data_IF_279458828162
#
_entry.id   IF_279458828162
#
_cell.length_a   1.000
_cell.length_b   1.000
_cell.length_c   1.000
_cell.angle_alpha   90.00
_cell.angle_beta   90.00
_cell.angle_gamma   90.00
#
_symmetry.space_group_name_H-M   'P 1'
#
loop_
_entity.id
_entity.type
_entity.pdbx_description
1 polymer ?
#
# COMPACT_ATOMS: atom_id res chain seq x y z
N UNK A 1 9.85 -3.58 24.64
CA UNK A 1 10.18 -2.93 25.71
C UNK A 1 11.12 -1.83 24.99
N UNK A 2 10.73 -0.77 25.81
CA UNK A 2 10.63 0.32 25.32
C UNK A 2 12.32 0.74 25.49
N UNK A 3 13.37 1.37 24.83
CA UNK A 3 14.70 0.72 24.46
C UNK A 3 15.38 2.11 25.49
N UNK A 4 14.26 3.47 25.83
CA UNK A 4 14.99 3.95 26.98
C UNK A 4 14.63 4.13 28.61
N UNK A 5 13.67 3.20 28.64
CA UNK A 5 13.17 3.77 30.21
C UNK A 5 13.14 2.08 30.33
N UNK A 6 12.90 1.07 29.72
CA UNK A 6 12.23 -0.57 29.46
C UNK A 6 10.82 -0.71 29.69
N UNK A 7 10.27 0.33 30.05
CA UNK A 7 8.69 0.32 30.21
C UNK A 7 7.78 -0.49 29.04
N UNK A 8 6.36 -1.32 29.24
CA UNK A 8 6.08 -2.37 27.97
C UNK A 8 5.90 -0.94 26.57
N UNK A 9 5.77 -1.34 25.59
CA UNK A 9 5.06 -0.80 24.67
C UNK A 9 4.01 -0.95 24.58
N UNK A 10 2.80 -0.16 24.20
CA UNK A 10 1.46 -0.16 23.37
C UNK A 10 1.58 0.79 22.64
N UNK A 11 0.46 0.45 21.15
CA UNK A 11 0.37 1.17 20.04
C UNK A 11 -0.37 2.19 20.53
N UNK A 12 0.35 3.79 20.04
CA UNK A 12 -0.67 4.53 20.24
C UNK A 12 -1.24 4.80 18.98
N UNK A 13 -2.51 5.69 18.56
CA UNK A 13 -2.66 6.70 17.66
C UNK A 13 -1.66 7.54 16.69
N UNK A 14 -1.43 7.42 15.83
CA UNK A 14 -0.87 8.54 15.22
C UNK A 14 -1.56 9.07 14.35
N UNK A 15 -1.61 10.62 13.88
CA UNK A 15 -2.19 10.82 12.16
C UNK A 15 -1.46 10.52 11.17
N UNK A 16 -2.43 10.02 10.26
CA UNK A 16 -2.25 9.73 9.00
C UNK A 16 -1.54 10.72 8.12
N UNK A 17 -1.47 10.07 7.14
CA UNK A 17 -1.24 10.82 5.72
C UNK A 17 -1.71 10.75 4.38
N UNK A 18 -1.48 11.39 3.56
CA UNK A 18 -1.75 10.98 2.23
C UNK A 18 -0.23 11.95 1.49
N UNK A 19 -0.33 11.31 0.45
CA UNK A 19 0.76 11.46 -0.96
C UNK A 19 0.10 11.38 -2.38
N UNK A 20 0.34 11.95 -3.34
CA UNK A 20 0.19 12.15 -4.11
C UNK A 20 1.80 11.63 -5.27
N UNK A 21 2.12 10.76 -6.46
CA UNK A 21 2.70 10.89 -7.17
C UNK A 21 2.28 10.38 -8.26
N UNK A 22 2.88 10.67 -9.40
CA UNK A 22 2.29 11.14 -10.77
C UNK A 22 0.60 10.68 -10.79
N UNK A 23 0.08 9.46 -11.51
CA UNK A 23 -1.18 8.75 -11.06
C UNK A 23 -2.04 8.69 -10.40
N UNK A 24 -1.45 8.62 -8.98
CA UNK A 24 -1.69 7.98 -7.97
C UNK A 24 -1.36 8.61 -6.63
N UNK A 25 -2.85 8.61 -6.22
CA UNK A 25 -3.09 8.97 -4.63
C UNK A 25 -2.82 7.96 -3.81
N UNK A 26 -2.84 8.00 -2.49
CA UNK A 26 -2.32 7.58 -1.33
C UNK A 26 -2.57 8.14 0.04
N UNK A 27 -3.75 7.38 0.83
CA UNK A 27 -4.23 7.97 2.42
C UNK A 27 -3.69 6.79 2.91
N UNK A 28 -3.05 6.68 3.91
CA UNK A 28 -2.75 6.33 5.23
C UNK A 28 -4.02 7.13 6.52
N UNK A 29 -4.90 6.50 6.99
CA UNK A 29 -6.12 6.97 7.77
C UNK A 29 -5.40 7.45 9.05
N UNK A 30 -4.30 5.90 9.42
CA UNK A 30 -3.74 6.55 11.18
C UNK A 30 -2.26 5.59 11.20
N UNK A 31 -1.02 6.34 11.38
CA UNK A 31 0.19 5.33 11.78
C UNK A 31 0.51 5.21 12.90
N UNK A 32 -0.09 4.23 13.59
CA UNK A 32 0.48 3.74 15.00
C UNK A 32 1.43 3.36 15.25
N UNK A 33 2.36 4.06 16.37
CA UNK A 33 3.40 3.93 16.34
C UNK A 33 3.40 3.41 18.50
N UNK A 34 4.85 2.77 17.86
CA UNK A 34 4.91 1.84 19.15
C UNK A 34 5.40 2.86 20.73
N UNK A 35 4.23 3.06 21.87
CA UNK A 35 4.91 4.45 22.34
C UNK A 35 5.41 3.76 23.80
N UNK A 36 5.24 3.93 25.28
CA UNK A 36 6.10 3.22 26.33
C UNK A 36 5.13 4.64 26.91
N UNK A 37 4.27 3.93 28.45
CA UNK A 37 3.58 4.73 29.29
C UNK A 37 4.27 6.18 29.51
N UNK A 38 5.77 6.75 29.59
CA UNK A 38 6.34 7.51 29.89
C UNK A 38 6.32 8.66 28.28
N UNK A 39 5.31 8.13 27.29
CA UNK A 39 5.64 8.86 26.21
C UNK A 39 7.05 8.46 24.99
N UNK A 40 7.98 7.96 25.38
CA UNK A 40 8.94 7.75 24.24
C UNK A 40 8.08 6.67 23.50
N UNK A 41 8.86 7.43 22.33
CA UNK A 41 8.49 6.48 20.69
C UNK A 41 9.73 5.89 20.76
N UNK A 42 9.26 4.45 19.99
CA UNK A 42 9.56 3.64 20.02
C UNK A 42 9.88 3.24 18.22
N UNK A 43 9.09 3.77 17.44
CA UNK A 43 8.59 3.68 16.04
C UNK A 43 7.67 3.43 15.61
N UNK A 44 7.52 3.38 13.79
CA UNK A 44 5.91 2.91 13.84
C UNK A 44 5.90 1.67 14.08
N UNK A 45 4.35 0.79 14.21
CA UNK A 45 3.90 -0.44 14.02
C UNK A 45 4.55 -1.32 12.77
N UNK A 46 4.33 0.04 11.79
CA UNK A 46 4.56 -1.12 10.40
C UNK A 46 5.61 -0.41 9.81
N UNK A 47 6.66 -1.32 9.29
CA UNK A 47 7.74 -0.83 8.37
C UNK A 47 7.37 -0.61 7.37
N UNK A 48 8.06 0.17 6.60
CA UNK A 48 8.24 0.46 5.01
C UNK A 48 8.44 -0.46 4.50
N UNK A 49 9.49 -1.63 4.83
CA UNK A 49 9.12 -2.54 4.45
C UNK A 49 8.69 -3.47 4.34
N UNK A 50 8.24 -4.13 5.47
CA UNK A 50 6.89 -4.13 5.30
C UNK A 50 5.56 -4.49 4.18
N UNK A 51 5.82 -3.03 4.48
CA UNK A 51 4.18 -2.46 3.62
C UNK A 51 4.75 -2.77 1.87
N UNK A 52 6.07 -1.98 1.57
CA UNK A 52 6.74 -2.82 0.58
C UNK A 52 6.00 -3.88 -0.30
N UNK A 53 6.58 -4.76 0.84
CA UNK A 53 6.38 -6.31 0.44
C UNK A 53 5.06 -6.67 -0.18
N UNK A 54 4.13 -6.38 0.81
CA UNK A 54 2.41 -6.32 0.41
C UNK A 54 2.12 -5.92 -0.47
N UNK A 55 2.34 -4.55 -0.88
CA UNK A 55 1.94 -3.55 -1.92
C UNK A 55 2.66 -4.15 -3.24
N UNK A 56 3.95 -4.97 -3.01
CA UNK A 56 5.08 -5.54 -4.36
C UNK A 56 4.26 -6.71 -4.30
N UNK A 57 3.33 -7.85 -3.76
CA UNK A 57 2.55 -8.67 -3.82
C UNK A 57 1.33 -8.11 -4.85
N UNK A 58 0.40 -7.26 -4.93
CA UNK A 58 -0.82 -6.99 -4.97
C UNK A 58 -0.23 -6.30 -6.53
N UNK A 59 0.60 -5.39 -6.91
CA UNK A 59 1.09 -4.96 -7.78
C UNK A 59 2.17 -5.57 -8.79
N UNK A 60 2.47 -6.92 -8.11
CA UNK A 60 3.48 -7.63 -8.97
C UNK A 60 2.78 -8.39 -10.34
N UNK A 61 0.96 -8.37 -10.12
CA UNK A 61 -0.05 -8.59 -10.77
C UNK A 61 -0.29 -8.09 -11.89
N UNK A 62 0.35 -6.95 -11.86
CA UNK A 62 -0.41 -5.51 -12.23
C UNK A 62 0.47 -5.46 -14.09
N UNK A 63 0.27 -5.14 -14.88
CA UNK A 63 1.04 -5.09 -15.94
C UNK A 63 2.51 -4.14 -15.83
N UNK A 64 3.53 -4.41 -16.28
CA UNK A 64 4.64 -3.29 -16.29
C UNK A 64 4.55 -2.70 -18.05
N UNK A 65 3.68 -2.99 -19.25
CA UNK A 65 3.78 -2.23 -20.32
C UNK A 65 2.88 -1.50 -20.50
N UNK A 66 2.68 -0.18 -21.75
CA UNK A 66 1.81 0.39 -21.94
C UNK A 66 0.62 -0.34 -22.29
N UNK A 67 -0.76 -0.12 -22.78
CA UNK A 67 -1.99 -0.66 -22.75
C UNK A 67 -1.46 -0.39 -24.85
N UNK A 68 -1.94 -1.38 -25.19
CA UNK A 68 -2.01 -1.97 -26.49
C UNK A 68 -3.78 -2.62 -26.48
N UNK A 69 -3.96 -2.77 -28.28
CA UNK A 69 -5.22 -3.42 -28.66
C UNK A 69 -5.24 -5.04 -28.23
N UNK A 70 -4.18 -5.80 -27.86
CA UNK A 70 -4.30 -6.75 -27.61
C UNK A 70 -3.51 -7.19 -26.34
N UNK A 71 -3.75 -6.46 -25.20
CA UNK A 71 -3.65 -6.96 -23.73
C UNK A 71 -4.36 -7.79 -23.49
N UNK A 72 -3.60 -8.61 -22.69
CA UNK A 72 -4.28 -10.01 -21.77
C UNK A 72 -4.11 -9.62 -20.01
N UNK A 73 -4.39 -10.81 -19.30
CA UNK A 73 -4.24 -10.28 -18.02
C UNK A 73 -3.12 -10.58 -17.90
N UNK A 74 -2.47 -10.21 -16.69
CA UNK A 74 -0.97 -11.10 -16.32
C UNK A 74 -1.33 -12.04 -15.57
N UNK A 75 -2.46 -12.57 -14.89
CA UNK A 75 -3.04 -13.64 -14.03
C UNK A 75 -3.50 -14.55 -14.97
N UNK A 76 -4.80 -14.40 -15.90
CA UNK A 76 -5.25 -15.40 -16.44
C UNK A 76 -5.27 -15.54 -18.37
N UNK A 77 -4.28 -14.55 -18.37
CA UNK A 77 -4.22 -14.50 -20.04
C UNK A 77 -5.67 -13.89 -20.49
N UNK A 78 -6.64 -13.71 -20.23
CA UNK A 78 -7.25 -13.34 -20.90
C UNK A 78 -7.26 -12.26 -21.72
N UNK A 79 -8.04 -11.53 -22.64
CA UNK A 79 -8.05 -10.50 -23.09
C UNK A 79 -8.69 -9.55 -22.55
N UNK A 80 -7.47 -8.09 -22.69
CA UNK A 80 -8.33 -6.68 -22.04
C UNK A 80 -9.21 -5.75 -22.88
N UNK A 81 -10.35 -5.90 -22.78
CA UNK A 81 -11.10 -5.02 -23.31
C UNK A 81 -11.58 -3.94 -23.11
N UNK A 82 -11.14 -3.56 -21.76
CA UNK A 82 -11.35 -2.40 -21.54
C UNK A 82 -10.80 -1.19 -21.12
N UNK A 83 -10.73 -0.07 -21.25
CA UNK A 83 -9.76 1.04 -21.02
C UNK A 83 -9.62 1.10 -19.22
N UNK A 84 -8.21 1.40 -19.14
CA UNK A 84 -7.77 1.65 -17.73
C UNK A 84 -9.32 2.79 -16.85
N UNK A 85 -9.65 2.90 -15.85
CA UNK A 85 -10.23 3.69 -15.27
C UNK A 85 -10.19 4.18 -13.78
N UNK A 86 -10.44 5.24 -13.26
CA UNK A 86 -9.84 5.36 -11.74
C UNK A 86 -10.61 4.42 -10.76
N UNK A 87 -9.92 3.38 -10.15
CA UNK A 87 -10.08 2.77 -8.85
C UNK A 87 -9.57 2.83 -7.75
N UNK A 88 -10.19 2.41 -6.94
CA UNK A 88 -10.09 2.50 -5.19
C UNK A 88 -9.78 1.39 -4.85
N UNK A 89 -8.34 1.19 -4.31
CA UNK A 89 -7.69 -0.12 -3.54
C UNK A 89 -7.48 0.34 -1.90
N UNK A 90 -8.33 -0.65 -1.30
CA UNK A 90 -8.49 -0.42 -0.15
C UNK A 90 -7.65 -1.68 0.67
N UNK A 91 -6.32 -1.50 0.95
CA UNK A 91 -5.31 -2.17 1.71
C UNK A 91 -5.61 -2.37 3.37
N UNK A 92 -5.63 -3.25 3.80
CA UNK A 92 -5.65 -3.81 5.34
C UNK A 92 -4.07 -4.52 5.43
N UNK A 93 -3.02 -3.68 6.08
CA UNK A 93 -1.90 -4.02 6.59
C UNK A 93 -2.27 -4.65 8.32
N UNK A 94 -1.64 -5.91 8.43
CA UNK A 94 -1.47 -5.80 10.54
C UNK A 94 0.00 -5.88 10.57
N UNK A 95 0.16 -5.53 11.74
CA UNK A 95 1.34 -6.01 12.21
C UNK A 95 1.53 -7.25 12.13
N UNK A 96 3.34 -7.47 12.57
CA UNK A 96 3.49 -8.80 12.83
C UNK A 96 2.90 -9.47 13.48
N UNK A 97 2.37 -9.38 14.69
CA UNK A 97 1.63 -10.21 15.95
C UNK A 97 0.49 -9.68 15.62
N UNK A 98 -0.67 -9.40 14.03
CA UNK A 98 -2.01 -9.19 14.19
C UNK A 98 -2.84 -9.01 14.92
N UNK A 99 -2.09 -7.99 15.81
CA UNK A 99 -2.39 -6.90 16.94
C UNK A 99 -3.06 -5.48 16.65
N UNK A 100 -2.67 -5.20 15.21
CA UNK A 100 -2.73 -3.38 15.08
C UNK A 100 -2.83 -3.55 13.24
N UNK A 101 -4.26 -3.12 12.79
CA UNK A 101 -4.36 -2.80 11.21
C UNK A 101 -4.17 -1.66 11.13
N UNK A 102 -3.42 -1.08 9.85
CA UNK A 102 -3.61 -0.23 9.22
C UNK A 102 -3.91 -0.31 7.80
N UNK A 103 -5.06 0.72 7.39
CA UNK A 103 -5.81 0.97 6.36
C UNK A 103 -4.82 2.44 5.31
N UNK A 104 -4.24 1.41 4.10
CA UNK A 104 -3.77 2.33 3.18
C UNK A 104 -4.38 2.51 2.02
N UNK A 105 -5.15 3.07 1.19
CA UNK A 105 -6.41 3.60 0.40
C UNK A 105 -5.65 4.11 -0.76
N UNK A 106 -5.25 3.24 -2.19
CA UNK A 106 -4.80 3.73 -3.35
C UNK A 106 -5.60 4.17 -4.32
N UNK A 107 -5.75 5.33 -4.85
CA UNK A 107 -6.59 5.63 -5.81
C UNK A 107 -5.92 5.57 -7.12
N UNK A 108 -5.76 4.69 -7.96
CA UNK A 108 -4.88 4.74 -9.19
C UNK A 108 -5.76 3.95 -10.40
N UNK A 109 -4.89 4.31 -11.64
CA UNK A 109 -5.66 3.60 -13.06
C UNK A 109 -5.29 2.62 -12.99
N UNK A 110 -6.89 1.79 -13.55
CA UNK A 110 -7.19 -0.32 -13.48
C UNK A 110 -7.40 -0.40 -14.49
N UNK A 111 -7.08 -1.17 -15.28
CA UNK A 111 -8.25 -2.14 -16.28
C UNK A 111 -9.07 -3.93 -15.23
N UNK A 112 -10.27 -3.38 -14.84
CA UNK A 112 -10.78 -4.90 -14.60
C UNK A 112 -10.27 -5.91 -15.54
N UNK A 113 -10.14 -7.37 -15.23
CA UNK A 113 -9.80 -8.19 -16.03
C UNK A 113 -11.49 -8.73 -16.58
N UNK A 114 -11.98 -8.89 -17.12
CA UNK A 114 -14.01 -9.83 -17.33
C UNK A 114 -13.32 -11.20 -16.23
N UNK A 115 -12.30 -11.97 -16.66
CA UNK A 115 -12.73 -13.33 -16.97
C UNK A 115 -12.28 -13.59 -15.06
N UNK A 116 -11.02 -12.81 -14.65
CA UNK A 116 -10.40 -13.65 -12.99
C UNK A 116 -10.83 -12.10 -12.37
N UNK A 117 -11.80 -10.95 -12.33
CA UNK A 117 -11.98 -10.04 -11.77
C UNK A 117 -10.83 -9.65 -11.36
N UNK A 118 -9.48 -9.57 -11.82
CA UNK A 118 -8.29 -8.82 -11.15
C UNK A 118 -7.83 -7.81 -11.70
N UNK A 119 -7.63 -6.69 -10.96
CA UNK A 119 -7.41 -5.48 -11.25
C UNK A 119 -5.73 -5.35 -11.81
N UNK A 120 -6.33 -4.61 -13.19
CA UNK A 120 -4.44 -4.60 -13.98
C UNK A 120 -4.16 -3.23 -13.96
N UNK A 121 -3.05 -2.71 -12.99
CA UNK A 121 -3.00 -1.51 -13.05
C UNK A 121 -1.49 -1.38 -14.10
N UNK A 122 -1.61 0.16 -15.14
CA UNK A 122 -0.56 0.14 -16.05
C UNK A 122 1.14 0.16 -15.24
N UNK A 123 1.84 -0.18 -16.05
CA UNK A 123 3.14 0.23 -15.70
C UNK A 123 4.28 1.07 -14.84
N UNK A 124 2.94 2.42 -15.88
CA UNK A 124 3.84 3.74 -15.37
C UNK A 124 3.91 3.84 -13.69
N UNK A 125 2.23 3.30 -13.73
CA UNK A 125 1.36 3.49 -12.31
C UNK A 125 1.90 2.41 -11.04
N UNK A 126 3.14 1.41 -11.48
CA UNK A 126 3.52 0.59 -10.94
C UNK A 126 4.64 1.33 -9.72
N UNK A 127 5.13 2.16 -10.60
CA UNK A 127 6.47 3.05 -9.74
C UNK A 127 5.60 3.80 -8.94
N UNK A 128 4.95 4.81 -9.69
CA UNK A 128 4.12 5.84 -8.90
C UNK A 128 3.53 5.04 -7.61
N UNK A 129 2.84 4.12 -7.47
CA UNK A 129 2.12 2.87 -6.32
C UNK A 129 3.59 3.15 -5.00
N UNK A 130 4.47 2.33 -5.76
CA UNK A 130 5.56 2.32 -4.96
C UNK A 130 6.10 2.99 -4.20
N UNK A 131 6.25 4.24 -4.78
CA UNK A 131 6.59 5.39 -4.40
C UNK A 131 6.18 5.89 -3.73
N UNK A 132 4.31 6.42 -3.59
CA UNK A 132 3.38 6.79 -2.74
C UNK A 132 3.85 5.59 -1.64
N UNK A 133 4.31 4.79 -1.39
CA UNK A 133 4.08 3.92 -0.36
C UNK A 133 5.49 4.05 0.45
N UNK A 134 6.34 4.13 -0.30
CA UNK A 134 8.09 4.42 0.11
C UNK A 134 7.58 6.00 0.80
N UNK A 135 6.78 6.90 0.27
CA UNK A 135 6.77 8.43 1.05
C UNK A 135 5.77 7.98 2.31
N UNK A 136 4.97 7.61 2.14
CA UNK A 136 3.83 7.64 3.37
C UNK A 136 4.46 6.95 4.53
N UNK A 137 5.92 5.84 4.39
CA UNK A 137 6.17 5.19 5.31
C UNK A 137 7.52 5.52 5.65
N UNK A 138 8.16 6.17 4.51
CA UNK A 138 9.32 6.87 4.93
C UNK A 138 10.32 6.83 6.21
N UNK A 139 9.26 7.49 7.25
CA UNK A 139 9.27 8.01 8.28
C UNK A 139 8.89 7.17 9.51
N UNK A 140 10.10 6.31 9.97
CA UNK A 140 9.91 4.83 11.01
C UNK A 140 10.40 5.67 12.07
#
# INVERSE_FOLDING_TARGET
MCPQCAAPLAPAPAPGDECTVGTVAAVVEQRPRWRCRHGHDAGPVLTAARVHDEVVALVAMARRRRLRGDDRCANCGAALTMPARRTVWPLTLTDPDGTVAVTLTLDLPATRCPDCGRDQVPARSVDDVLTTTERLFADG
#
